data_IF_996357322584
#
_entry.id   IF_996357322584
#
_cell.length_a   1.000
_cell.length_b   1.000
_cell.length_c   1.000
_cell.angle_alpha   90.00
_cell.angle_beta   90.00
_cell.angle_gamma   90.00
#
_symmetry.space_group_name_H-M   'P 1'
#
loop_
_entity.id
_entity.type
_entity.pdbx_description
1 polymer ?
#
# COMPACT_ATOMS: atom_id res chain seq x y z
N UNK A 1 29.42 -11.88 -3.57
CA UNK A 1 28.72 -11.67 -2.68
C UNK A 1 28.64 -9.88 -2.03
N UNK A 2 27.62 -9.63 -2.54
CA UNK A 2 27.33 -7.90 -2.18
C UNK A 2 27.50 -8.08 -0.80
N UNK A 3 28.41 -6.81 -0.09
CA UNK A 3 28.61 -6.74 1.66
C UNK A 3 27.73 -5.94 1.64
N UNK A 4 26.45 -5.71 2.43
CA UNK A 4 26.16 -5.01 3.20
C UNK A 4 26.29 -4.19 4.31
N UNK A 5 26.99 -2.81 3.97
CA UNK A 5 27.12 -2.18 5.26
C UNK A 5 25.79 -1.33 5.81
N UNK A 6 25.74 -1.49 7.03
CA UNK A 6 24.56 -0.90 8.00
C UNK A 6 24.57 0.46 8.26
N UNK A 7 23.82 0.92 8.41
CA UNK A 7 24.69 2.16 10.02
C UNK A 7 24.80 1.70 10.93
N UNK A 8 25.70 2.01 11.86
CA UNK A 8 25.85 1.65 12.87
C UNK A 8 24.94 1.63 13.86
N UNK A 9 23.98 2.80 14.07
CA UNK A 9 22.97 2.46 15.38
C UNK A 9 22.02 2.03 14.99
N UNK A 10 21.48 2.23 13.79
CA UNK A 10 20.33 1.23 13.21
C UNK A 10 20.81 -0.41 13.63
N UNK A 11 21.69 -0.90 13.08
CA UNK A 11 22.30 -2.23 13.45
C UNK A 11 22.18 -2.59 14.95
N UNK A 12 22.69 -1.78 15.51
CA UNK A 12 22.86 -1.68 17.15
C UNK A 12 21.55 -1.89 17.89
N UNK A 13 20.62 -0.92 17.24
CA UNK A 13 19.51 -0.93 17.87
C UNK A 13 18.51 -2.50 17.82
N UNK A 14 18.80 -2.77 16.48
CA UNK A 14 18.03 -3.92 15.88
C UNK A 14 18.71 -5.11 16.97
N UNK A 15 19.86 -5.52 17.15
CA UNK A 15 20.88 -6.22 17.98
C UNK A 15 20.27 -6.27 19.48
N UNK A 16 19.78 -5.19 19.72
CA UNK A 16 19.10 -4.88 21.13
C UNK A 16 17.93 -5.25 21.42
N UNK A 17 17.60 -4.99 20.58
CA UNK A 17 16.19 -5.55 20.14
C UNK A 17 15.83 -7.20 20.29
N UNK A 18 16.82 -7.55 19.60
CA UNK A 18 16.78 -8.96 19.22
C UNK A 18 17.15 -9.86 20.55
N UNK A 19 18.12 -9.05 21.16
CA UNK A 19 18.49 -9.63 22.35
C UNK A 19 17.80 -9.47 23.75
N UNK A 20 16.96 -8.54 23.81
CA UNK A 20 16.00 -8.23 24.96
C UNK A 20 14.73 -9.51 24.46
N UNK A 21 14.49 -9.46 23.37
CA UNK A 21 13.01 -10.32 22.77
C UNK A 21 13.44 -12.06 21.89
N UNK A 22 14.41 -12.63 22.67
CA UNK A 22 14.51 -13.70 21.82
C UNK A 22 13.63 -14.53 21.63
N UNK A 23 13.37 -15.08 20.30
CA UNK A 23 12.51 -15.88 19.72
C UNK A 23 11.43 -15.83 19.11
N UNK A 24 11.06 -13.55 19.72
CA UNK A 24 10.13 -13.59 18.88
C UNK A 24 10.11 -13.07 17.69
N UNK A 25 9.08 -13.32 16.58
CA UNK A 25 8.89 -13.19 15.13
C UNK A 25 8.86 -11.30 15.06
N UNK A 26 9.42 -10.73 13.96
CA UNK A 26 9.36 -9.96 13.81
C UNK A 26 7.74 -9.37 12.53
N UNK A 27 7.19 -9.00 12.46
CA UNK A 27 5.87 -9.04 11.87
C UNK A 27 5.90 -7.43 11.12
N UNK A 28 5.20 -7.26 10.12
CA UNK A 28 4.72 -6.28 9.28
C UNK A 28 3.52 -6.64 7.92
N UNK A 29 2.94 -5.95 8.33
CA UNK A 29 1.12 -6.39 7.28
C UNK A 29 1.13 -4.74 6.48
N UNK A 30 1.65 -5.27 5.69
CA UNK A 30 1.05 -4.08 4.07
C UNK A 30 -0.16 -4.00 3.19
N UNK A 31 -0.43 -2.91 3.10
CA UNK A 31 -1.82 -3.13 2.24
C UNK A 31 -1.34 -2.96 0.77
N UNK A 32 -0.44 -2.71 0.62
CA UNK A 32 0.38 -2.85 -0.98
C UNK A 32 1.53 -3.32 -0.99
N UNK A 33 2.38 -4.07 -2.07
CA UNK A 33 3.43 -4.49 -2.42
C UNK A 33 4.12 -3.58 -3.06
N UNK A 34 3.95 -2.30 -3.70
CA UNK A 34 4.76 -1.38 -4.33
C UNK A 34 4.80 -0.24 -4.33
N UNK A 35 5.49 -0.44 -3.02
CA UNK A 35 5.69 1.08 -2.48
C UNK A 35 6.58 0.72 -1.33
N UNK A 36 6.67 0.56 0.35
CA UNK A 36 7.72 0.67 1.05
C UNK A 36 7.98 -0.63 1.60
N UNK A 37 8.03 -1.82 0.38
CA UNK A 37 8.97 -3.04 0.35
C UNK A 37 10.26 -2.98 -0.06
N UNK A 38 11.00 -1.74 -0.29
CA UNK A 38 12.31 -1.67 0.03
C UNK A 38 13.01 -0.99 1.50
N UNK A 39 12.06 -0.36 2.12
CA UNK A 39 12.64 -0.55 3.33
C UNK A 39 12.88 -1.91 4.20
N UNK A 40 11.15 -2.78 3.85
CA UNK A 40 11.27 -4.20 4.10
C UNK A 40 12.34 -4.63 4.09
N UNK A 41 12.33 -5.00 2.92
CA UNK A 41 13.58 -5.38 2.91
C UNK A 41 15.04 -5.55 3.05
N UNK A 42 15.51 -4.13 2.96
CA UNK A 42 16.58 -3.55 3.98
C UNK A 42 16.74 -3.98 5.21
N UNK A 43 15.66 -4.21 5.89
CA UNK A 43 15.25 -4.30 7.32
C UNK A 43 15.72 -6.03 7.50
N UNK A 44 14.97 -6.91 6.42
CA UNK A 44 15.12 -8.49 6.36
C UNK A 44 16.42 -8.66 6.03
N UNK A 45 17.27 -7.79 5.48
CA UNK A 45 19.03 -8.25 5.33
C UNK A 45 19.28 -7.42 6.41
N UNK A 46 19.46 -6.66 7.35
CA UNK A 46 19.85 -6.36 8.23
C UNK A 46 19.55 -7.49 9.51
N UNK A 47 18.48 -7.81 9.54
CA UNK A 47 18.26 -8.94 10.67
C UNK A 47 18.81 -10.31 10.44
N UNK A 48 18.75 -10.69 9.32
CA UNK A 48 19.81 -11.51 9.13
C UNK A 48 21.16 -11.65 9.54
N UNK A 49 21.81 -10.59 9.03
CA UNK A 49 23.22 -10.10 9.81
C UNK A 49 23.31 -9.90 11.03
N UNK A 50 22.05 -9.84 11.87
CA UNK A 50 22.01 -9.60 13.33
C UNK A 50 21.68 -10.97 14.40
N UNK A 51 20.40 -11.79 13.87
CA UNK A 51 20.09 -13.10 14.15
C UNK A 51 19.55 -13.88 12.94
N UNK A 52 20.61 -14.59 12.19
CA UNK A 52 20.11 -15.47 11.21
C UNK A 52 18.63 -15.98 11.57
N UNK A 53 18.71 -16.39 12.62
CA UNK A 53 17.33 -17.36 12.73
C UNK A 53 15.98 -16.51 12.85
N UNK A 54 16.00 -15.41 13.37
CA UNK A 54 14.72 -14.66 13.48
C UNK A 54 14.15 -14.84 12.53
N UNK A 55 13.10 -15.47 12.56
CA UNK A 55 11.71 -15.17 11.78
C UNK A 55 11.26 -13.50 11.56
N UNK A 56 11.05 -13.32 9.91
CA UNK A 56 10.24 -12.38 9.63
C UNK A 56 9.53 -12.01 8.85
N UNK A 57 8.01 -12.09 9.36
CA UNK A 57 7.15 -11.85 8.46
C UNK A 57 6.53 -11.03 7.83
N UNK A 58 5.97 -11.15 6.71
CA UNK A 58 5.68 -9.96 5.81
C UNK A 58 4.36 -10.61 5.24
N UNK A 59 3.35 -10.20 5.84
CA UNK A 59 1.64 -10.65 5.66
C UNK A 59 0.74 -8.98 4.85
N UNK A 60 0.45 -9.93 3.54
CA UNK A 60 -0.47 -9.46 3.10
C UNK A 60 -1.80 -8.14 4.26
N UNK A 61 -2.24 -7.17 4.53
CA UNK A 61 -3.09 -6.57 5.20
C UNK A 61 -5.00 -7.02 4.52
N UNK A 62 -4.98 -7.40 4.24
CA UNK A 62 -6.11 -8.50 2.94
C UNK A 62 -7.19 -8.17 4.25
N UNK A 63 -7.45 -7.77 5.45
CA UNK A 63 -9.10 -7.78 6.30
C UNK A 63 -9.23 -6.07 6.28
N UNK A 64 -8.52 -5.40 5.25
CA UNK A 64 -9.11 -3.80 5.33
C UNK A 64 -10.13 -3.93 3.78
N UNK A 65 -10.36 -2.94 3.76
CA UNK A 65 -11.75 -2.30 2.64
C UNK A 65 -10.56 -2.21 1.96
N UNK A 66 -11.19 -2.46 0.50
CA UNK A 66 -11.35 -2.30 -0.56
C UNK A 66 -11.03 -0.20 -0.96
N UNK A 67 -10.07 -0.02 -2.03
CA UNK A 67 -10.24 1.34 -2.64
C UNK A 67 -11.16 1.90 -3.09
N UNK A 68 -11.53 2.95 -2.59
CA UNK A 68 -12.89 2.92 -3.17
C UNK A 68 -12.89 5.03 -3.20
N UNK A 69 -13.80 5.47 -4.16
CA UNK A 69 -14.14 6.49 -4.43
C UNK A 69 -15.07 6.98 -3.59
N UNK A 70 -14.97 8.61 -2.91
CA UNK A 70 -15.97 9.23 -2.40
C UNK A 70 -17.09 9.19 -3.34
N UNK A 71 -17.37 9.41 -5.06
CA UNK A 71 -18.09 9.51 -5.44
C UNK A 71 -18.01 8.11 -6.61
N UNK A 72 -19.19 7.43 -7.30
CA UNK A 72 -18.87 6.00 -7.88
C UNK A 72 -18.42 7.05 -9.40
N UNK A 73 -17.50 6.02 -10.28
CA UNK A 73 -17.40 6.34 -11.23
C UNK A 73 -18.31 5.98 -12.59
N UNK A 74 -19.06 6.29 -13.29
CA UNK A 74 -19.75 5.82 -14.70
C UNK A 74 -19.01 5.34 -15.61
N UNK A 75 -18.35 4.22 -15.78
CA UNK A 75 -18.07 3.81 -16.42
C UNK A 75 -18.52 1.94 -16.98
N UNK A 76 -17.78 1.15 -17.58
CA UNK A 76 -18.26 -0.29 -17.74
C UNK A 76 -17.04 -0.63 -16.79
N UNK A 77 -15.88 -0.01 -16.44
CA UNK A 77 -14.65 -0.91 -15.95
C UNK A 77 -14.96 -0.95 -14.12
N UNK A 78 -14.91 -2.08 -13.52
CA UNK A 78 -15.29 -2.06 -11.97
C UNK A 78 -14.14 -1.25 -10.99
N UNK A 79 -12.93 -1.10 -11.88
CA UNK A 79 -11.84 -0.81 -11.18
C UNK A 79 -11.04 0.22 -11.82
N UNK A 80 -10.63 1.45 -11.73
CA UNK A 80 -9.81 2.18 -12.01
C UNK A 80 -8.29 2.76 -11.86
N UNK A 81 -7.29 2.40 -12.54
CA UNK A 81 -6.42 3.52 -11.83
C UNK A 81 -6.86 4.63 -11.44
N UNK A 82 -6.14 5.86 -10.68
CA UNK A 82 -6.69 6.95 -10.10
C UNK A 82 -5.48 8.26 -9.10
N UNK A 83 -5.63 9.03 -9.43
CA UNK A 83 -4.84 10.01 -8.56
C UNK A 83 -5.44 11.00 -7.66
N UNK A 84 -4.80 11.41 -6.36
CA UNK A 84 -5.14 11.95 -5.44
C UNK A 84 -5.51 13.09 -5.32
N UNK A 85 -6.44 14.15 -5.73
CA UNK A 85 -6.39 15.13 -5.80
C UNK A 85 -7.77 15.99 -4.85
N UNK A 86 -7.27 17.64 -4.58
CA UNK A 86 -8.54 18.15 -3.70
C UNK A 86 -9.86 18.54 -4.27
N UNK A 87 -10.00 17.89 -5.30
CA UNK A 87 -11.58 18.02 -6.04
C UNK A 87 -12.09 16.68 -6.61
N UNK A 88 -11.92 16.01 -7.37
CA UNK A 88 -12.81 14.99 -8.36
C UNK A 88 -12.31 13.92 -6.99
N UNK A 89 -11.13 14.13 -6.94
CA UNK A 89 -10.96 12.47 -6.13
C UNK A 89 -10.71 13.16 -4.19
N UNK A 90 -11.03 14.10 -4.26
CA UNK A 90 -11.15 14.34 -2.81
C UNK A 90 -12.38 13.30 -1.70
N UNK A 91 -11.08 13.18 -1.32
CA UNK A 91 -11.83 11.86 0.02
C UNK A 91 -12.10 10.32 -0.93
N UNK A 92 -10.52 9.97 -1.44
CA UNK A 92 -10.43 9.04 -2.02
C UNK A 92 -9.77 8.16 -1.03
N UNK A 93 -10.30 7.00 -1.00
CA UNK A 93 -9.44 6.26 0.31
C UNK A 93 -9.02 4.65 -0.54
N UNK A 94 -7.58 5.06 -0.88
CA UNK A 94 -6.88 3.72 -1.09
C UNK A 94 -6.18 3.25 0.38
N UNK A 95 -6.52 1.98 0.26
CA UNK A 95 -6.44 1.02 0.94
C UNK A 95 -4.93 -0.24 0.63
N UNK A 96 -5.73 -0.36 -0.80
CA UNK A 96 -4.87 -1.77 -1.43
C UNK A 96 -4.46 -1.05 -2.90
N UNK A 97 -3.51 -1.27 -3.55
CA UNK A 97 -3.56 -1.44 -4.71
C UNK A 97 -2.48 -0.06 -5.15
N UNK A 98 -1.63 0.21 -4.42
CA UNK A 98 -1.07 1.81 -4.31
C UNK A 98 0.15 1.95 -5.06
N UNK A 99 1.12 2.59 -5.69
CA UNK A 99 2.64 2.95 -6.30
C UNK A 99 2.63 4.01 -6.29
N UNK A 100 3.82 4.30 -6.05
CA UNK A 100 4.61 5.48 -6.32
C UNK A 100 5.57 5.48 -7.21
N UNK A 101 5.85 6.33 -7.96
CA UNK A 101 7.31 7.23 -8.57
C UNK A 101 8.39 7.63 -7.95
N UNK A 102 9.27 7.66 -8.21
CA UNK A 102 10.89 7.66 -7.19
C UNK A 102 9.97 9.51 -6.78
N UNK A 103 10.38 9.04 -5.70
CA UNK A 103 10.04 10.19 -4.66
C UNK A 103 8.20 10.70 -4.14
N UNK A 104 7.78 10.44 -4.91
CA UNK A 104 6.35 10.30 -5.32
C UNK A 104 5.83 10.51 -3.68
N UNK A 105 4.85 11.06 -3.38
CA UNK A 105 3.84 10.75 -1.90
C UNK A 105 2.53 11.01 -2.15
N UNK A 106 1.68 11.01 -1.39
CA UNK A 106 0.01 11.22 -1.14
C UNK A 106 0.09 12.16 -0.69
N UNK A 107 0.89 13.23 -0.57
CA UNK A 107 0.82 14.50 -0.25
C UNK A 107 0.22 15.14 -1.34
N UNK A 108 -1.39 15.54 -1.11
CA UNK A 108 -1.86 16.31 -1.81
C UNK A 108 -1.92 17.69 -1.46
N UNK A 109 -1.73 18.49 -2.35
CA UNK A 109 -1.24 20.33 -2.66
C UNK A 109 -2.91 20.67 -2.01
N UNK A 110 -3.52 21.00 -1.15
CA UNK A 110 -5.14 21.49 -0.67
C UNK A 110 -5.06 22.82 -1.15
N UNK A 111 -6.39 23.51 -1.67
CA UNK A 111 -6.54 24.57 -2.22
C UNK A 111 -6.50 25.17 -1.33
N UNK A 112 -6.77 24.96 0.00
CA UNK A 112 -6.29 26.16 1.15
C UNK A 112 -4.83 26.26 1.07
N UNK A 113 -4.33 25.13 1.14
CA UNK A 113 -2.59 25.67 1.28
C UNK A 113 -1.99 26.45 0.50
N UNK A 114 -2.04 26.17 -0.84
CA UNK A 114 -2.04 26.95 -2.04
C UNK A 114 -2.55 28.30 -2.02
N UNK A 115 -3.89 29.09 -1.23
CA UNK A 115 -4.51 30.08 -1.21
C UNK A 115 -3.70 30.77 0.37
N UNK A 116 -3.24 29.71 1.41
CA UNK A 116 -2.21 30.11 2.45
C UNK A 116 -1.02 30.92 1.81
N UNK A 117 -0.53 30.33 0.89
CA UNK A 117 0.79 31.05 0.30
C UNK A 117 0.89 31.66 -0.98
N UNK A 118 -0.45 32.59 -1.11
CA UNK A 118 -0.96 33.53 -1.52
C UNK A 118 -1.07 33.09 -3.31
N UNK A 119 -1.18 31.65 -3.66
CA UNK A 119 -1.50 31.35 -4.89
C UNK A 119 -2.98 32.05 -4.98
N UNK A 120 -2.85 32.52 -6.58
CA UNK A 120 -4.88 33.20 -6.69
C UNK A 120 -5.36 31.75 -7.66
N UNK A 121 -5.37 30.51 -7.43
CA UNK A 121 -5.97 29.69 -8.36
C UNK A 121 -6.76 30.09 -9.52
N UNK A 122 -7.53 31.01 -9.23
CA UNK A 122 -8.85 31.54 -10.13
C UNK A 122 -7.93 32.13 -11.18
N UNK A 123 -6.78 33.08 -11.02
CA UNK A 123 -6.17 33.86 -11.98
C UNK A 123 -5.44 32.66 -12.88
N UNK A 124 -4.91 31.89 -11.41
CA UNK A 124 -3.71 30.80 -12.68
C UNK A 124 -4.66 29.74 -13.63
N UNK A 125 -5.74 29.40 -13.22
CA UNK A 125 -6.77 28.26 -13.93
C UNK A 125 -7.16 28.94 -15.28
N UNK A 126 -7.53 30.72 -15.48
CA UNK A 126 -8.00 31.57 -16.25
C UNK A 126 -6.59 31.91 -17.00
N UNK A 127 -5.32 32.06 -16.57
CA UNK A 127 -4.72 32.03 -17.33
C UNK A 127 -3.91 31.38 -18.22
N UNK A 128 -3.98 30.33 -18.13
CA UNK A 128 -3.64 28.95 -18.83
C UNK A 128 -4.87 28.55 -19.59
N UNK A 129 -5.20 28.75 -20.70
CA UNK A 129 -6.35 28.63 -21.57
C UNK A 129 -6.06 26.72 -22.10
N UNK A 130 -7.68 26.29 -21.57
CA UNK A 130 -7.84 25.23 -21.73
C UNK A 130 -6.81 23.86 -20.75
N UNK A 131 -5.60 23.94 -20.72
CA UNK A 131 -4.77 22.51 -20.31
C UNK A 131 -4.44 22.54 -19.06
N UNK A 132 -4.80 23.44 -17.95
CA UNK A 132 -4.55 23.64 -16.80
C UNK A 132 -5.95 23.35 -15.78
N UNK A 133 -6.28 22.12 -15.08
CA UNK A 133 -7.49 21.79 -14.21
C UNK A 133 -7.16 21.85 -12.59
N UNK A 134 -8.20 21.98 -12.42
CA UNK A 134 -8.03 21.99 -10.46
C UNK A 134 -7.00 21.00 -9.76
N UNK A 135 -8.06 19.60 -11.00
CA UNK A 135 -7.33 18.67 -10.14
C UNK A 135 -5.61 18.57 -10.59
N UNK A 136 -5.16 18.68 -11.62
CA UNK A 136 -3.74 18.52 -12.16
C UNK A 136 -3.02 19.60 -10.93
N UNK A 137 -3.49 20.66 -10.44
CA UNK A 137 -3.03 21.33 -9.67
C UNK A 137 -2.74 20.85 -7.88
N UNK A 138 -4.02 20.23 -7.82
CA UNK A 138 -3.90 19.63 -6.65
C UNK A 138 -3.99 18.28 -6.30
N UNK A 139 -2.96 17.74 -7.87
CA UNK A 139 -2.72 16.18 -7.79
C UNK A 139 -1.69 15.64 -6.70
N UNK A 140 -1.48 14.87 -6.26
CA UNK A 140 -0.54 14.10 -5.12
C UNK A 140 0.17 13.47 -6.35
N UNK A 141 1.51 14.30 -6.76
CA UNK A 141 2.65 14.02 -7.76
C UNK A 141 3.09 12.87 -7.35
N UNK A 142 3.23 11.77 -8.73
CA UNK A 142 3.99 10.79 -9.14
C UNK A 142 3.45 9.46 -8.04
N UNK A 143 1.94 9.94 -7.56
CA UNK A 143 1.34 8.75 -6.76
C UNK A 143 -0.30 8.83 -7.17
N UNK A 144 -0.19 6.99 -6.93
CA UNK A 144 -1.04 6.18 -7.84
C UNK A 144 -2.12 5.29 -6.83
N UNK A 145 -3.45 5.23 -7.07
CA UNK A 145 -4.01 4.13 -6.49
C UNK A 145 -5.33 3.49 -7.46
N UNK A 146 -5.44 2.14 -6.94
CA UNK A 146 -6.74 1.66 -7.74
C UNK A 146 -7.85 1.31 -6.73
N UNK A 147 -8.61 2.24 -7.70
CA UNK A 147 -9.78 2.08 -6.87
C UNK A 147 -11.09 1.52 -7.49
N UNK A 148 -12.23 0.85 -6.54
CA UNK A 148 -13.70 0.80 -7.28
C UNK A 148 -14.25 1.75 -7.76
N UNK A 149 -14.91 1.34 -8.73
CA UNK A 149 -15.59 2.52 -9.60
C UNK A 149 -17.37 2.34 -8.98
N UNK A 150 -17.53 0.91 -8.56
CA UNK A 150 -18.64 1.14 -7.87
C UNK A 150 -19.54 1.32 -6.98
N UNK A 151 -20.89 1.18 -6.37
CA UNK A 151 -21.00 1.43 -4.69
C UNK A 151 -20.68 0.00 -3.91
N UNK A 152 -20.49 -1.16 -4.47
CA UNK A 152 -20.42 -1.54 -3.85
C UNK A 152 -18.97 -1.97 -2.63
N UNK A 153 -19.15 -2.23 -1.39
CA UNK A 153 -18.22 -1.97 -0.80
C UNK A 153 -17.73 -3.74 -0.39
N UNK A 154 -16.35 -3.39 -1.34
CA UNK A 154 -15.47 -4.68 -1.06
C UNK A 154 -14.47 -5.11 0.43
N UNK A 155 -14.21 -6.31 0.54
CA UNK A 155 -13.06 -6.78 1.34
C UNK A 155 -12.02 -6.91 0.30
N UNK A 156 -10.01 -6.71 0.86
CA UNK A 156 -9.62 -6.31 -0.42
C UNK A 156 -9.37 -8.28 -0.27
N UNK A 157 -9.09 -9.14 0.51
CA UNK A 157 -9.43 -10.39 0.92
C UNK A 157 -10.07 -11.12 -0.37
N UNK A 158 -11.71 -10.34 -0.73
CA UNK A 158 -12.41 -10.98 -2.01
C UNK A 158 -11.96 -10.67 -3.32
N UNK A 159 -11.24 -9.88 -3.31
CA UNK A 159 -11.29 -9.13 -4.60
C UNK A 159 -10.24 -9.97 -5.51
N UNK A 160 -11.13 -10.80 -6.87
CA UNK A 160 -10.14 -11.87 -8.10
C UNK A 160 -9.07 -10.91 -8.28
N UNK A 161 -7.60 -11.55 -8.64
CA UNK A 161 -6.71 -10.76 -8.76
C UNK A 161 -6.81 -10.70 -10.64
N UNK A 162 -8.09 -11.31 -11.45
CA UNK A 162 -7.93 -11.45 -12.72
C UNK A 162 -9.00 -10.43 -13.16
N UNK A 163 -9.52 -9.70 -12.33
CA UNK A 163 -10.42 -8.32 -12.12
C UNK A 163 -9.63 -7.14 -12.29
N UNK A 164 -8.35 -7.01 -11.79
CA UNK A 164 -7.45 -6.13 -11.74
C UNK A 164 -6.87 -6.04 -12.52
N UNK A 165 -5.85 -7.10 -12.91
CA UNK A 165 -4.48 -7.38 -14.18
C UNK A 165 -3.99 -6.23 -15.17
N UNK A 166 -5.34 -5.61 -15.59
CA UNK A 166 -4.85 -4.91 -16.18
C UNK A 166 -4.46 -3.41 -15.48
N UNK A 167 -5.35 -2.74 -14.55
CA UNK A 167 -5.77 -1.72 -13.88
C UNK A 167 -4.05 -1.55 -12.97
N UNK A 168 -3.74 -2.98 -12.33
CA UNK A 168 -2.60 -3.24 -11.94
C UNK A 168 -1.33 -3.25 -12.72
N UNK A 169 -1.07 -3.64 -13.84
CA UNK A 169 0.06 -3.64 -14.74
C UNK A 169 0.29 -2.06 -15.26
N UNK A 170 -0.93 -1.35 -15.49
CA UNK A 170 -0.82 0.27 -15.85
C UNK A 170 -0.37 0.73 -14.30
N UNK A 171 -0.69 0.47 -13.23
CA UNK A 171 -0.20 0.93 -12.10
C UNK A 171 1.59 0.89 -11.66
N UNK A 172 1.72 -0.39 -12.24
CA UNK A 172 3.21 -0.81 -11.65
C UNK A 172 4.33 -0.16 -12.69
N UNK A 173 3.53 -0.27 -14.20
CA UNK A 173 3.95 0.20 -15.53
C UNK A 173 3.92 1.79 -15.47
N UNK A 174 3.37 2.54 -14.46
CA UNK A 174 3.16 4.05 -14.19
C UNK A 174 4.12 4.25 -13.30
N UNK A 175 3.81 3.95 -12.28
CA UNK A 175 4.97 3.73 -10.88
C UNK A 175 6.41 3.75 -11.64
N UNK A 176 6.95 3.12 -12.69
CA UNK A 176 8.15 2.52 -12.73
C UNK A 176 8.75 3.49 -13.97
N UNK A 177 7.74 4.07 -14.82
CA UNK A 177 8.16 4.88 -15.72
C UNK A 177 8.63 6.10 -15.83
N UNK A 178 8.39 6.90 -14.79
CA UNK A 178 9.03 7.92 -14.72
C UNK A 178 10.18 7.71 -13.40
N UNK A 179 10.41 6.91 -12.77
CA UNK A 179 11.51 6.55 -11.99
C UNK A 179 12.66 5.90 -12.94
N UNK A 180 12.36 5.21 -13.74
CA UNK A 180 13.58 4.82 -14.96
C UNK A 180 13.76 6.16 -16.11
N UNK A 181 13.12 7.15 -16.02
CA UNK A 181 12.91 8.24 -16.97
C UNK A 181 14.34 8.93 -16.22
N UNK A 182 14.41 9.10 -15.06
CA UNK A 182 15.16 10.03 -13.95
C UNK A 182 16.49 9.59 -14.28
N UNK A 183 17.17 8.31 -14.57
CA UNK A 183 18.34 7.69 -14.16
C UNK A 183 19.01 8.42 -15.42
N UNK A 184 20.22 8.80 -15.03
CA UNK A 184 21.14 9.39 -15.94
C UNK A 184 21.50 8.18 -16.64
N UNK A 185 22.17 7.42 -16.27
CA UNK A 185 23.22 6.64 -16.94
C UNK A 185 22.52 5.70 -17.76
N UNK A 186 23.02 5.97 -18.75
CA UNK A 186 22.08 4.72 -20.08
C UNK A 186 21.65 3.31 -20.15
N UNK A 187 23.15 2.65 -19.28
CA UNK A 187 23.14 1.18 -19.27
C UNK A 187 22.18 1.00 -18.17
N UNK A 188 22.28 1.62 -17.19
CA UNK A 188 21.26 1.60 -15.80
C UNK A 188 20.00 1.35 -16.16
N UNK A 189 19.59 2.54 -16.94
CA UNK A 189 18.07 3.14 -17.66
C UNK A 189 17.57 1.94 -18.03
N UNK A 190 18.31 1.43 -19.34
CA UNK A 190 18.03 0.03 -19.49
C UNK A 190 17.69 -1.06 -19.29
N UNK A 191 18.12 -1.14 -18.26
CA UNK A 191 18.15 -2.38 -16.98
C UNK A 191 17.05 -2.42 -16.21
N UNK A 192 16.92 -0.84 -16.09
CA UNK A 192 16.26 -0.64 -15.25
C UNK A 192 14.55 -1.41 -15.74
N UNK A 193 14.68 -0.42 -17.16
CA UNK A 193 13.32 -0.85 -17.50
C UNK A 193 13.23 -2.25 -18.28
N UNK A 194 14.07 -2.96 -18.28
CA UNK A 194 13.86 -4.37 -18.53
C UNK A 194 13.45 -4.90 -17.58
N UNK A 195 13.48 -4.50 -15.88
CA UNK A 195 13.67 -4.84 -14.59
C UNK A 195 11.80 -4.65 -14.18
N UNK A 196 11.66 -3.30 -14.94
CA UNK A 196 10.00 -2.97 -15.00
C UNK A 196 9.43 -3.77 -15.57
N UNK A 197 9.67 -4.02 -16.51
CA UNK A 197 8.74 -4.76 -17.52
C UNK A 197 8.55 -6.18 -17.18
N UNK A 198 9.74 -6.65 -16.52
CA UNK A 198 9.54 -7.79 -15.70
C UNK A 198 8.15 -7.58 -14.85
N UNK A 199 8.36 -7.08 -13.73
CA UNK A 199 7.07 -6.90 -13.02
C UNK A 199 6.05 -6.66 -13.35
N UNK A 200 5.32 -6.21 -14.13
CA UNK A 200 4.53 -6.26 -15.28
C UNK A 200 4.06 -7.27 -15.96
N UNK A 201 5.14 -8.17 -16.79
CA UNK A 201 4.78 -9.35 -16.84
C UNK A 201 4.49 -10.34 -16.32
N UNK A 202 4.96 -10.41 -14.90
CA UNK A 202 5.15 -11.51 -13.52
C UNK A 202 3.67 -11.40 -13.53
N UNK A 203 2.97 -9.85 -13.22
CA UNK A 203 1.53 -9.78 -12.71
C UNK A 203 0.80 -10.50 -13.77
N UNK A 204 0.69 -10.41 -15.08
CA UNK A 204 -0.19 -10.64 -15.90
C UNK A 204 0.23 -12.47 -15.79
N UNK A 205 1.06 -12.63 -15.75
CA UNK A 205 1.48 -14.54 -15.92
C UNK A 205 1.14 -14.62 -14.67
N UNK A 206 1.34 -14.62 -13.66
CA UNK A 206 0.38 -14.80 -12.19
C UNK A 206 -1.02 -15.27 -12.63
N UNK A 207 -1.86 -14.01 -12.98
CA UNK A 207 -2.75 -14.13 -13.15
C UNK A 207 -3.51 -15.17 -14.20
N UNK A 208 -2.20 -15.16 -15.53
CA UNK A 208 -2.82 -16.20 -16.01
C UNK A 208 -2.87 -17.68 -15.85
N UNK A 209 -1.75 -17.89 -14.80
CA UNK A 209 -1.52 -19.07 -14.28
C UNK A 209 -2.36 -19.60 -13.37
N UNK A 210 -3.36 -18.76 -12.06
CA UNK A 210 -3.77 -18.77 -11.54
C UNK A 210 -5.15 -17.81 -11.74
N UNK A 211 -6.05 -17.92 -12.46
CA UNK A 211 -6.91 -17.41 -12.25
C UNK A 211 -8.15 -17.27 -11.41
N UNK A 212 -8.15 -17.88 -10.66
CA UNK A 212 -8.91 -17.89 -9.35
C UNK A 212 -8.42 -17.40 -8.26
N UNK A 213 -7.08 -16.98 -8.60
CA UNK A 213 -6.47 -16.35 -7.45
C UNK A 213 -6.98 -15.36 -7.03
N UNK A 214 -6.87 -14.59 -5.86
CA UNK A 214 -7.28 -13.32 -4.86
C UNK A 214 -6.31 -12.45 -5.04
N UNK A 215 -6.20 -11.19 -4.90
CA UNK A 215 -5.32 -9.97 -4.83
C UNK A 215 -4.40 -10.23 -3.82
N UNK A 216 -4.97 -10.50 -2.50
CA UNK A 216 -4.07 -10.99 -1.80
C UNK A 216 -3.01 -12.24 -2.00
N UNK A 217 -3.33 -12.94 -2.83
CA UNK A 217 -2.21 -14.07 -3.33
C UNK A 217 -1.68 -14.02 -4.31
N UNK A 218 -2.22 -13.09 -5.17
CA UNK A 218 -1.41 -12.06 -5.91
C UNK A 218 -0.03 -11.61 -4.84
N UNK A 219 -0.79 -10.62 -4.43
CA UNK A 219 0.49 -9.94 -3.68
C UNK A 219 1.73 -10.82 -2.67
N UNK A 220 0.98 -11.72 -2.35
CA UNK A 220 2.18 -12.89 -1.65
C UNK A 220 3.13 -13.12 -2.47
N UNK A 221 3.07 -13.85 -3.79
CA UNK A 221 3.81 -13.64 -4.88
C UNK A 221 4.73 -12.64 -5.23
N UNK A 222 4.24 -11.55 -5.44
CA UNK A 222 4.65 -10.43 -5.60
C UNK A 222 5.74 -10.33 -4.49
N UNK A 223 5.79 -9.95 -3.10
CA UNK A 223 6.06 -10.03 -2.34
C UNK A 223 7.87 -10.68 -2.66
N UNK A 224 7.78 -11.98 -2.93
CA UNK A 224 8.60 -12.94 -2.95
C UNK A 224 9.71 -12.71 -4.02
N UNK A 225 8.97 -11.92 -5.59
CA UNK A 225 9.55 -11.55 -6.61
C UNK A 225 10.40 -10.34 -6.19
N UNK A 226 9.99 -9.11 -5.30
CA UNK A 226 10.39 -8.05 -5.17
C UNK A 226 11.81 -8.24 -4.00
N UNK A 227 11.78 -8.89 -3.11
CA UNK A 227 12.69 -9.51 -2.28
C UNK A 227 13.93 -9.81 -3.20
N UNK A 228 13.51 -10.91 -4.40
CA UNK A 228 14.56 -11.32 -4.93
C UNK A 228 15.38 -10.21 -5.74
N UNK A 229 14.41 -9.35 -6.38
CA UNK A 229 14.85 -8.68 -7.45
C UNK A 229 15.67 -7.14 -6.17
N UNK A 230 15.16 -6.99 -5.13
CA UNK A 230 16.11 -6.22 -4.03
C UNK A 230 17.18 -6.40 -3.40
N UNK A 231 17.27 -7.83 -3.65
CA UNK A 231 18.36 -8.41 -2.12
C UNK A 231 19.01 -9.25 -3.30
N UNK A 232 18.73 -9.57 -4.35
CA UNK A 232 19.35 -10.66 -5.10
C UNK A 232 19.01 -12.31 -4.80
N UNK A 233 18.47 -12.30 -3.54
CA UNK A 233 18.21 -13.27 -3.11
C UNK A 233 16.64 -13.19 -2.24
N UNK A 234 15.77 -14.22 -2.27
CA UNK A 234 14.75 -14.35 -1.14
C UNK A 234 15.26 -15.02 -0.03
N UNK A 235 15.18 -13.86 1.32
CA UNK A 235 15.61 -14.04 2.65
C UNK A 235 15.02 -15.93 3.39
N UNK A 236 15.96 -16.45 3.79
CA UNK A 236 15.36 -17.69 4.10
C UNK A 236 14.52 -17.82 5.60
N UNK A 237 14.44 -16.72 6.40
CA UNK A 237 13.79 -16.47 7.47
C UNK A 237 12.62 -15.91 7.01
N UNK A 238 12.54 -15.40 6.21
CA UNK A 238 11.07 -14.51 5.33
C UNK A 238 9.83 -15.60 5.30
N UNK A 239 9.07 -14.89 6.04
CA UNK A 239 7.27 -15.83 6.51
C UNK A 239 6.71 -14.99 5.17
N UNK A 240 5.91 -15.19 4.11
CA UNK A 240 5.02 -15.28 3.67
C UNK A 240 3.62 -15.10 3.89
N UNK A 241 2.76 -14.04 4.00
CA UNK A 241 1.21 -14.55 5.36
C UNK A 241 0.31 -13.41 4.69
N UNK A 242 -1.11 -13.46 5.41
CA UNK A 242 -1.68 -12.97 5.03
C UNK A 242 -2.31 -12.21 6.36
N UNK A 243 -3.21 -10.97 6.54
CA UNK A 243 -3.94 -10.69 8.38
C UNK A 243 -5.03 -11.78 8.28
N UNK A 244 -5.88 -12.41 7.08
CA UNK A 244 -6.63 -13.35 7.73
C UNK A 244 -6.75 -14.79 8.11
N UNK A 245 -4.77 -14.66 7.41
CA UNK A 245 -4.47 -16.19 7.74
C UNK A 245 -3.63 -16.01 9.00
N UNK A 246 -3.11 -15.04 9.75
CA UNK A 246 -2.28 -14.76 10.64
C UNK A 246 -3.41 -14.56 11.98
N UNK A 247 -4.21 -14.08 12.32
CA UNK A 247 -5.48 -13.59 12.72
C UNK A 247 -6.54 -14.88 12.60
N UNK A 248 -6.32 -15.83 11.68
CA UNK A 248 -7.05 -17.00 11.71
C UNK A 248 -8.61 -16.56 11.72
N UNK A 249 -9.34 -15.72 11.04
CA UNK A 249 -10.67 -15.20 11.21
C UNK A 249 -11.52 -15.95 11.10
N UNK A 250 -12.29 -17.05 11.73
CA UNK A 250 -13.26 -17.84 11.29
C UNK A 250 -14.04 -18.03 13.00
N UNK A 251 -14.86 -18.67 12.22
CA UNK A 251 -16.13 -18.69 13.89
C UNK A 251 -15.63 -19.84 14.86
N UNK A 252 -14.47 -20.36 14.86
CA UNK A 252 -13.62 -21.10 16.08
C UNK A 252 -12.79 -20.53 16.54
N UNK A 253 -12.57 -19.12 16.30
CA UNK A 253 -11.28 -18.22 16.67
C UNK A 253 -12.10 -16.97 17.14
N UNK A 254 -12.90 -16.43 16.71
CA UNK A 254 -13.71 -15.44 16.86
C UNK A 254 -14.32 -14.89 18.11
N UNK A 255 -13.91 -16.08 19.05
CA UNK A 255 -14.29 -15.59 20.77
C UNK A 255 -12.58 -15.70 21.50
N UNK A 256 -11.62 -16.03 21.00
CA UNK A 256 -10.11 -15.57 21.48
C UNK A 256 -10.36 -14.51 22.02
N UNK A 257 -9.37 -14.33 23.65
CA UNK A 257 -9.30 -12.96 23.97
C UNK A 257 -8.55 -11.91 23.43
N UNK A 258 -7.79 -12.48 22.52
CA UNK A 258 -7.08 -10.81 21.31
C UNK A 258 -8.56 -10.18 20.41
N UNK A 259 -9.65 -10.86 20.26
CA UNK A 259 -10.54 -10.27 19.82
C UNK A 259 -11.61 -9.60 20.61
N UNK A 260 -11.19 -10.02 22.15
CA UNK A 260 -12.43 -9.36 22.93
C UNK A 260 -12.56 -8.07 22.69
N UNK A 261 -11.72 -7.00 22.44
CA UNK A 261 -12.27 -5.25 22.25
C UNK A 261 -13.16 -5.07 21.12
N UNK A 262 -13.00 -6.02 19.40
CA UNK A 262 -14.22 -6.23 19.11
C UNK A 262 -15.65 -6.34 19.58
N UNK A 263 -15.66 -7.03 20.91
CA UNK A 263 -16.95 -7.35 21.45
C UNK A 263 -17.47 -6.11 22.11
N UNK A 264 -17.06 -5.09 22.65
CA UNK A 264 -17.21 -3.87 22.70
C UNK A 264 -17.88 -3.10 21.20
N UNK A 265 -17.33 -3.26 20.44
CA UNK A 265 -18.34 -2.44 18.75
C UNK A 265 -19.38 -3.42 18.72
N UNK A 266 -19.54 -4.60 19.02
CA UNK A 266 -20.62 -5.40 18.34
C UNK A 266 -21.45 -5.63 19.41
N UNK A 267 -21.40 -5.80 20.48
CA UNK A 267 -22.62 -5.61 21.75
C UNK A 267 -23.76 -4.58 21.61
N UNK A 268 -24.85 -4.33 21.41
CA UNK A 268 -25.48 -2.84 21.45
C UNK A 268 -25.26 -2.05 22.32
N UNK A 269 -25.30 -2.30 23.86
CA UNK A 269 -25.07 -2.03 24.84
C UNK A 269 -24.32 -1.00 25.53
N UNK A 270 -22.67 -1.55 24.57
CA UNK A 270 -21.70 -0.64 24.41
C UNK A 270 -21.39 -0.38 23.36
N UNK A 271 -22.23 -0.63 22.35
CA UNK A 271 -21.77 -0.07 20.58
C UNK A 271 -21.29 1.57 21.02
N UNK A 272 -22.47 2.36 21.14
CA UNK A 272 -22.24 3.71 21.02
C UNK A 272 -21.52 4.17 22.09
N UNK A 273 -20.93 3.82 23.27
CA UNK A 273 -19.76 4.00 24.02
C UNK A 273 -18.51 3.92 23.31
N UNK A 274 -18.20 2.56 22.61
CA UNK A 274 -16.96 2.25 22.18
C UNK A 274 -16.53 3.49 21.08
N UNK A 275 -17.92 3.55 19.94
CA UNK A 275 -18.04 4.35 18.91
C UNK A 275 -17.21 5.71 19.06
N UNK A 276 -17.87 6.75 19.88
CA UNK A 276 -17.45 7.69 20.52
C UNK A 276 -16.05 7.87 21.07
N UNK A 277 -15.81 6.51 21.95
CA UNK A 277 -14.36 6.74 22.40
C UNK A 277 -13.29 6.35 21.28
N UNK A 278 -13.59 5.59 20.35
CA UNK A 278 -13.00 5.39 19.24
C UNK A 278 -12.92 6.99 18.12
N UNK A 279 -14.09 7.37 18.15
CA UNK A 279 -13.77 8.57 17.35
C UNK A 279 -13.66 9.79 18.20
N UNK A 280 -14.01 10.02 19.17
CA UNK A 280 -12.64 11.20 20.32
C UNK A 280 -11.67 11.20 20.07
N UNK A 281 -11.40 9.51 19.85
CA UNK A 281 -9.48 9.37 20.08
C UNK A 281 -8.75 9.62 19.00
N UNK A 282 -9.82 9.66 18.09
CA UNK A 282 -8.95 10.00 16.28
C UNK A 282 -9.21 11.10 15.88
N UNK A 283 -9.50 11.92 16.94
CA UNK A 283 -9.99 13.27 16.40
C UNK A 283 -8.48 14.42 16.43
N UNK A 284 -8.11 14.86 15.07
CA UNK A 284 -7.02 15.70 14.93
C UNK A 284 -5.52 14.95 14.52
N UNK A 285 -6.32 13.24 14.47
CA UNK A 285 -5.03 12.23 14.28
C UNK A 285 -4.87 12.58 12.46
N UNK A 286 -5.57 12.98 11.90
CA UNK A 286 -5.83 12.27 9.97
C UNK A 286 -6.33 10.91 9.65
N UNK A 287 -6.75 10.22 11.05
CA UNK A 287 -7.34 8.64 11.28
C UNK A 287 -8.96 9.19 10.88
N UNK A 288 -9.18 8.80 10.21
CA UNK A 288 -10.58 8.79 9.92
C UNK A 288 -11.53 8.41 11.24
N UNK A 289 -13.02 8.35 11.72
CA UNK A 289 -13.56 8.32 12.74
C UNK A 289 -14.75 7.10 12.29
N UNK A 290 -15.29 6.24 12.79
CA UNK A 290 -15.85 4.91 12.26
C UNK A 290 -17.11 5.15 11.07
N UNK A 291 -17.41 6.51 11.26
CA UNK A 291 -19.01 6.66 10.39
C UNK A 291 -17.94 6.81 8.85
N UNK A 292 -16.97 6.56 8.98
CA UNK A 292 -16.41 7.36 7.35
C UNK A 292 -16.13 5.93 6.89
N UNK A 293 -15.67 4.54 7.58
CA UNK A 293 -15.52 3.44 7.16
C UNK A 293 -16.77 2.44 6.58
N UNK A 294 -17.91 3.20 6.56
CA UNK A 294 -19.14 2.35 6.33
C UNK A 294 -19.99 1.81 6.99
#
# INVERSE_FOLDING_TARGET
MKVWEFDAAAKETLCRLCSAHPGTPFLTLGQTVFWDEPTKAFFAKMLEQCVPQAEFWHGIHDTDYFSRLPRPLSGPRPYAVIEHNDSSTRGLWVAMCEASQLFGAEVVPTRAKLRHYGINLKKALAAQSASLSLDEVTTAWGWKGIASTGERELVARDVAAADLVEELAALVQGAMARSVEVIVDSDTREEAGKRANELVKEVRRFVEEHPAASLPRLYQHMLSCLYELLLGETPQNLKVTSSSSLFRFNPETAGRKRFAPLGLFLNPETRYIARRAYDDAVIGSGIYVLEQFG
#
